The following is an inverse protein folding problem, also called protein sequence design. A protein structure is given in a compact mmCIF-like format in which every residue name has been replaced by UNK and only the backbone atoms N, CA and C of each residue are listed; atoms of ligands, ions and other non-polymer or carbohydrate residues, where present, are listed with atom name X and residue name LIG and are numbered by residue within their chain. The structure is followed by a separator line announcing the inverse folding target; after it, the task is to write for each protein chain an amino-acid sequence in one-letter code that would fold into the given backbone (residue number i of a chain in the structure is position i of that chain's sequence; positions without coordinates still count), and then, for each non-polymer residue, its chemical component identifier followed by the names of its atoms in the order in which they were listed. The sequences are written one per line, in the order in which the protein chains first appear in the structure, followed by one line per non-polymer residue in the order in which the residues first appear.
data_IF_533402780854
#
_entry.id   IF_533402780854
#
_cell.length_a   1.000
_cell.length_b   1.000
_cell.length_c   1.000
_cell.angle_alpha   90.00
_cell.angle_beta   90.00
_cell.angle_gamma   90.00
#
_symmetry.space_group_name_H-M   'P 1'
#
loop_
_entity.id
_entity.type
_entity.pdbx_description
1 polymer ?
#
# COMPACT_ATOMS: atom_id res chain seq x y z
N UNK A 1 39.68 -19.83 -54.67
CA UNK A 1 38.64 -19.25 -53.73
C UNK A 1 37.57 -20.12 -53.28
N UNK A 2 37.94 -20.81 -51.54
CA UNK A 2 36.85 -20.88 -50.64
C UNK A 2 37.76 -22.44 -50.75
N UNK A 3 37.57 -23.30 -49.78
CA UNK A 3 37.54 -23.54 -48.71
C UNK A 3 37.02 -24.98 -48.04
N UNK A 4 37.62 -25.98 -48.07
CA UNK A 4 37.17 -27.36 -47.67
C UNK A 4 37.31 -27.80 -46.43
N UNK A 5 36.69 -26.99 -45.18
CA UNK A 5 37.08 -27.11 -43.87
C UNK A 5 36.76 -28.67 -43.58
N UNK A 6 37.37 -28.90 -43.22
CA UNK A 6 37.66 -30.56 -42.65
C UNK A 6 37.76 -30.47 -41.39
N UNK A 7 36.57 -30.87 -40.75
CA UNK A 7 36.33 -30.82 -39.31
C UNK A 7 37.20 -32.16 -38.21
N UNK A 8 38.36 -31.91 -37.71
CA UNK A 8 39.05 -32.99 -37.38
C UNK A 8 38.17 -33.45 -35.75
N UNK A 9 38.77 -35.21 -36.10
CA UNK A 9 37.68 -35.47 -34.88
C UNK A 9 38.36 -35.36 -33.53
N UNK A 10 37.28 -35.49 -32.34
CA UNK A 10 37.48 -35.25 -30.63
C UNK A 10 38.17 -36.01 -30.65
N UNK A 11 39.39 -35.73 -29.74
CA UNK A 11 40.31 -36.61 -29.46
C UNK A 11 39.54 -37.22 -28.00
N UNK A 12 39.34 -38.43 -27.35
CA UNK A 12 38.38 -38.78 -26.76
C UNK A 12 39.74 -38.58 -25.24
N UNK A 13 39.17 -37.85 -24.83
CA UNK A 13 39.65 -37.63 -22.54
C UNK A 13 40.05 -38.50 -22.06
N UNK A 14 41.38 -39.29 -22.34
CA UNK A 14 41.74 -40.23 -21.57
C UNK A 14 41.90 -39.52 -19.96
N UNK A 15 41.59 -40.17 -19.09
CA UNK A 15 41.55 -39.74 -17.60
C UNK A 15 42.08 -40.98 -16.94
N UNK A 16 43.51 -40.69 -16.24
CA UNK A 16 44.60 -41.15 -15.69
C UNK A 16 43.74 -41.85 -14.46
N UNK A 17 44.30 -43.01 -13.94
CA UNK A 17 43.88 -43.13 -12.51
C UNK A 17 44.08 -42.47 -11.52
N UNK A 18 43.32 -42.24 -10.50
CA UNK A 18 43.30 -41.37 -9.43
C UNK A 18 44.63 -42.26 -8.46
N UNK A 19 45.77 -41.06 -8.31
CA UNK A 19 47.08 -41.58 -7.16
C UNK A 19 46.43 -41.59 -5.86
N UNK A 20 46.43 -43.03 -5.04
CA UNK A 20 46.20 -43.39 -4.43
C UNK A 20 46.58 -42.15 -3.10
N UNK A 21 47.88 -41.71 -3.50
CA UNK A 21 48.47 -40.90 -2.21
C UNK A 21 47.84 -39.70 -2.29
N UNK A 22 47.09 -39.01 -2.80
CA UNK A 22 46.44 -37.39 -2.72
C UNK A 22 44.91 -37.82 -2.35
N UNK A 23 44.86 -38.45 -1.27
CA UNK A 23 43.21 -38.47 -0.58
C UNK A 23 43.43 -37.31 0.25
N UNK A 24 42.30 -36.17 -0.09
CA UNK A 24 42.19 -35.31 0.79
C UNK A 24 41.23 -35.67 1.84
N UNK A 25 41.50 -35.47 3.48
CA UNK A 25 40.20 -35.87 3.79
C UNK A 25 38.64 -36.13 3.98
N UNK A 26 38.24 -35.56 2.84
CA UNK A 26 36.70 -35.13 2.16
C UNK A 26 36.34 -36.59 1.58
N UNK A 27 37.36 -37.48 1.30
CA UNK A 27 37.09 -38.57 0.80
C UNK A 27 37.16 -40.12 1.76
N UNK A 28 38.06 -39.62 2.98
CA UNK A 28 37.80 -40.76 4.07
C UNK A 28 36.33 -40.56 4.92
N UNK A 29 35.48 -39.52 4.67
CA UNK A 29 34.15 -39.22 5.41
C UNK A 29 33.54 -40.32 4.54
N UNK A 30 33.25 -40.46 3.26
CA UNK A 30 32.44 -41.74 2.76
C UNK A 30 33.09 -43.13 3.27
N UNK A 31 31.55 -42.78 3.96
CA UNK A 31 31.30 -44.36 5.23
C UNK A 31 31.15 -45.56 3.47
N UNK A 32 31.52 -46.54 3.64
CA UNK A 32 31.90 -47.39 3.15
C UNK A 32 30.47 -48.13 3.20
N UNK A 33 29.49 -47.85 2.48
CA UNK A 33 27.78 -48.56 2.66
C UNK A 33 27.94 -50.05 2.09
N UNK A 34 28.06 -50.77 3.01
CA UNK A 34 28.01 -52.09 2.25
C UNK A 34 27.78 -52.27 1.13
N UNK A 35 28.41 -52.97 0.27
CA UNK A 35 28.08 -53.15 -1.32
C UNK A 35 26.63 -54.20 -0.94
N UNK A 36 25.75 -54.05 -1.18
CA UNK A 36 24.34 -54.61 -1.31
C UNK A 36 23.37 -54.37 -2.45
N UNK A 37 23.85 -55.61 -3.65
CA UNK A 37 22.98 -55.17 -4.46
C UNK A 37 21.82 -54.59 -4.64
N UNK A 38 21.36 -53.32 -4.11
CA UNK A 38 20.42 -52.67 -4.11
C UNK A 38 20.32 -52.31 -5.71
N UNK A 39 19.14 -53.22 -6.60
CA UNK A 39 18.23 -52.83 -8.49
C UNK A 39 17.76 -51.18 -7.43
N UNK A 40 18.19 -50.51 -8.15
CA UNK A 40 17.61 -48.89 -8.51
C UNK A 40 16.14 -49.11 -9.22
N UNK A 41 15.13 -49.01 -8.58
CA UNK A 41 13.99 -49.22 -9.24
C UNK A 41 13.25 -48.69 -10.20
N UNK A 42 13.95 -46.69 -9.54
CA UNK A 42 13.92 -45.62 -10.27
C UNK A 42 14.60 -44.54 -9.55
N UNK A 43 15.67 -44.19 -10.49
CA UNK A 43 16.61 -42.95 -10.17
C UNK A 43 15.60 -41.70 -9.87
N UNK A 44 14.72 -41.26 -9.37
CA UNK A 44 13.98 -40.00 -9.25
C UNK A 44 15.02 -38.72 -8.94
N UNK A 45 15.71 -38.19 -10.03
CA UNK A 45 15.97 -36.70 -9.85
C UNK A 45 15.33 -36.23 -8.74
N UNK A 46 15.55 -35.59 -7.52
CA UNK A 46 14.96 -35.29 -6.56
C UNK A 46 15.21 -33.67 -7.45
N UNK A 47 14.87 -33.04 -8.09
CA UNK A 47 15.18 -31.57 -8.33
C UNK A 47 14.61 -31.28 -7.64
N UNK A 48 15.47 -30.53 -6.33
CA UNK A 48 15.80 -30.28 -5.05
C UNK A 48 14.38 -29.99 -4.75
N UNK A 49 13.82 -30.63 -3.70
CA UNK A 49 12.74 -29.04 -2.15
C UNK A 49 13.88 -28.16 -2.40
N UNK A 50 14.09 -27.37 -3.19
CA UNK A 50 14.78 -26.16 -2.52
C UNK A 50 13.42 -25.87 -1.63
N UNK A 51 13.61 -25.69 -0.50
CA UNK A 51 13.10 -24.87 0.51
C UNK A 51 13.91 -23.70 -0.10
N UNK A 52 13.22 -22.86 -0.76
CA UNK A 52 13.84 -21.29 -0.61
C UNK A 52 13.71 -21.28 1.16
N UNK A 53 15.09 -20.63 1.23
CA UNK A 53 14.98 -20.46 2.57
C UNK A 53 14.28 -18.92 2.37
N UNK A 54 13.18 -18.96 3.07
CA UNK A 54 12.47 -18.28 3.54
C UNK A 54 13.66 -17.31 4.44
N UNK A 55 14.00 -16.03 3.94
CA UNK A 55 14.72 -15.66 5.91
C UNK A 55 13.85 -15.68 6.94
N UNK A 56 15.00 -16.14 7.81
CA UNK A 56 13.96 -16.68 8.85
C UNK A 56 12.75 -14.95 9.19
N UNK A 57 11.71 -15.59 9.25
CA UNK A 57 10.23 -14.53 9.16
C UNK A 57 10.36 -14.55 10.72
N UNK A 58 10.93 -13.03 11.21
CA UNK A 58 10.61 -12.51 12.79
C UNK A 58 9.24 -12.38 12.96
N UNK A 59 8.70 -13.72 13.47
CA UNK A 59 7.01 -13.61 13.73
C UNK A 59 7.05 -14.24 14.84
N UNK A 60 6.34 -13.36 16.01
CA UNK A 60 5.93 -13.52 17.17
C UNK A 60 4.70 -14.03 17.21
N UNK A 61 4.53 -14.73 18.40
CA UNK A 61 3.48 -15.45 18.62
C UNK A 61 2.42 -14.09 18.86
N UNK A 62 0.83 -13.88 18.24
CA UNK A 62 0.18 -13.02 18.36
C UNK A 62 -0.21 -13.07 19.65
N UNK A 63 -0.53 -13.71 20.55
CA UNK A 63 -1.11 -13.84 21.74
C UNK A 63 0.89 -13.93 22.23
N UNK A 64 0.78 -12.98 23.26
CA UNK A 64 0.55 -12.01 23.78
C UNK A 64 0.80 -10.69 23.72
N UNK A 65 1.93 -10.62 22.86
CA UNK A 65 2.67 -9.83 22.57
C UNK A 65 2.04 -8.80 21.64
N UNK A 66 1.27 -9.07 20.83
CA UNK A 66 0.13 -8.36 19.32
C UNK A 66 -1.05 -7.75 19.98
N UNK A 67 -1.67 -9.07 20.65
CA UNK A 67 -2.93 -8.60 21.15
C UNK A 67 -2.58 -7.45 22.34
N UNK A 68 -1.66 -7.28 23.44
CA UNK A 68 -1.83 -6.50 24.11
C UNK A 68 -1.25 -5.00 23.81
N UNK A 69 -0.11 -4.99 22.73
CA UNK A 69 -0.09 -3.38 22.27
C UNK A 69 -1.29 -2.98 21.86
N UNK A 70 -2.16 -3.68 20.68
CA UNK A 70 -3.20 -3.44 20.28
C UNK A 70 -4.97 -2.60 20.73
N UNK A 71 -4.74 -4.06 22.14
CA UNK A 71 -5.83 -3.64 23.27
C UNK A 71 -5.41 -1.74 23.98
N UNK A 72 -4.15 -1.83 24.55
CA UNK A 72 -4.05 -0.80 24.92
C UNK A 72 -3.83 0.45 23.95
N UNK A 73 -3.41 0.25 22.42
CA UNK A 73 -4.34 1.50 21.34
C UNK A 73 -5.42 1.46 21.70
N UNK A 74 -6.54 0.78 21.79
CA UNK A 74 -7.69 0.70 21.55
C UNK A 74 -8.02 0.97 23.01
N UNK A 75 -8.03 0.89 24.05
CA UNK A 75 -7.99 1.28 25.41
C UNK A 75 -7.77 3.61 24.75
N UNK A 76 -6.60 3.15 24.97
CA UNK A 76 -6.43 4.98 24.97
C UNK A 76 -7.29 5.57 24.00
N UNK A 77 -7.53 5.33 22.60
CA UNK A 77 -8.16 6.01 21.64
C UNK A 77 -9.69 5.82 21.97
N UNK A 78 -9.88 5.00 22.94
CA UNK A 78 -11.72 5.20 23.57
C UNK A 78 -11.10 6.41 24.70
N UNK A 79 -10.18 6.29 25.57
CA UNK A 79 -10.61 7.60 26.80
C UNK A 79 -10.28 8.23 25.69
N UNK A 80 -9.31 8.73 24.23
CA UNK A 80 -9.16 9.65 23.49
C UNK A 80 -10.38 10.64 23.66
N UNK A 81 -11.48 9.64 22.52
CA UNK A 81 -12.56 10.31 22.00
C UNK A 81 -13.23 10.27 23.43
N UNK A 82 -14.00 9.82 24.34
CA UNK A 82 -14.64 9.94 25.48
C UNK A 82 -14.15 11.46 25.81
N UNK A 83 -12.71 11.68 26.57
CA UNK A 83 -12.56 13.20 26.51
C UNK A 83 -12.62 14.24 25.79
N UNK A 84 -12.46 13.74 24.54
CA UNK A 84 -12.72 14.89 23.57
C UNK A 84 -14.04 14.92 23.05
N UNK A 85 -15.69 14.15 23.20
CA UNK A 85 -16.69 14.30 23.60
C UNK A 85 -17.28 15.07 24.77
N UNK A 86 -16.71 15.04 26.27
CA UNK A 86 -16.98 15.58 27.19
C UNK A 86 -16.51 17.18 27.07
N UNK A 87 -15.49 17.06 26.61
CA UNK A 87 -14.54 18.63 26.32
C UNK A 87 -14.89 19.49 25.26
N UNK A 88 -15.31 18.99 24.11
CA UNK A 88 -15.58 19.98 22.96
C UNK A 88 -17.28 19.58 22.80
N UNK A 89 -18.10 20.68 23.18
CA UNK A 89 -19.46 20.39 22.67
C UNK A 89 -19.46 20.60 21.51
N UNK A 90 -20.55 19.76 20.80
CA UNK A 90 -21.22 19.49 19.53
C UNK A 90 -21.84 20.62 19.72
N UNK A 91 -21.14 21.59 18.13
CA UNK A 91 -22.40 22.30 18.29
C UNK A 91 -23.87 22.09 17.24
N UNK A 92 -24.53 21.98 17.90
CA UNK A 92 -25.70 21.74 17.28
C UNK A 92 -26.72 22.85 16.72
N UNK A 93 -27.01 22.83 15.79
CA UNK A 93 -28.11 23.76 14.67
C UNK A 93 -29.73 23.49 15.29
N UNK A 94 -30.55 24.02 14.91
CA UNK A 94 -31.85 24.49 15.44
C UNK A 94 -32.35 23.06 14.92
N UNK A 95 -33.33 22.79 15.25
CA UNK A 95 -34.35 21.47 14.55
C UNK A 95 -34.75 21.84 12.83
N UNK A 96 -34.62 20.61 12.43
CA UNK A 96 -34.56 20.70 11.38
C UNK A 96 -35.87 20.96 10.74
N UNK A 97 -36.00 22.41 9.97
CA UNK A 97 -37.21 22.75 9.11
C UNK A 97 -37.25 22.67 7.84
N UNK A 98 -37.55 21.95 6.76
CA UNK A 98 -38.07 21.66 5.29
C UNK A 98 -38.30 22.89 4.51
N UNK A 99 -38.69 23.68 5.55
CA UNK A 99 -39.17 25.30 4.86
C UNK A 99 -37.61 26.35 4.84
N UNK A 100 -37.06 26.12 5.82
CA UNK A 100 -35.66 27.28 5.96
C UNK A 100 -33.88 25.77 5.41
N UNK A 101 -33.35 26.61 4.46
CA UNK A 101 -32.23 26.02 4.18
C UNK A 101 -31.03 26.45 4.91
N UNK A 102 -30.32 26.20 5.59
CA UNK A 102 -29.07 27.00 6.57
C UNK A 102 -28.05 27.89 5.32
N UNK A 103 -27.76 28.94 5.72
CA UNK A 103 -26.75 29.94 4.99
C UNK A 103 -25.68 29.02 5.03
N UNK A 104 -25.45 28.61 5.29
CA UNK A 104 -23.64 27.43 5.39
C UNK A 104 -23.98 25.78 5.70
N UNK A 105 -24.21 25.20 4.98
CA UNK A 105 -24.69 24.02 4.42
C UNK A 105 -22.99 22.89 4.19
N UNK A 106 -21.95 23.10 4.72
CA UNK A 106 -20.93 21.64 4.77
C UNK A 106 -21.40 20.46 4.90
N UNK A 107 -20.85 19.94 3.89
CA UNK A 107 -20.70 18.00 4.05
C UNK A 107 -19.49 17.63 5.62
N UNK A 108 -20.07 16.42 5.86
CA UNK A 108 -18.86 15.60 6.69
C UNK A 108 -17.39 15.80 6.15
N UNK A 109 -16.75 16.50 6.61
CA UNK A 109 -15.32 16.27 6.26
C UNK A 109 -14.62 15.32 5.20
N UNK A 110 -15.26 14.40 5.69
CA UNK A 110 -14.73 13.03 4.38
C UNK A 110 -15.10 13.31 3.43
N UNK A 111 -16.35 13.81 3.18
CA UNK A 111 -16.83 14.67 1.41
C UNK A 111 -16.78 16.06 1.23
N UNK A 112 -16.12 16.50 2.44
CA UNK A 112 -15.75 18.13 2.21
C UNK A 112 -15.47 18.12 0.53
N UNK A 113 -14.17 17.43 0.49
CA UNK A 113 -13.56 17.35 -0.88
C UNK A 113 -14.54 16.72 -2.55
N UNK A 114 -15.14 16.15 -1.98
CA UNK A 114 -16.10 15.53 -3.00
C UNK A 114 -17.43 17.15 -3.05
N UNK A 115 -17.64 17.30 -2.25
CA UNK A 115 -18.16 18.78 -2.35
C UNK A 115 -17.66 19.66 -2.91
N UNK A 116 -16.35 19.94 -2.44
CA UNK A 116 -15.23 21.30 -3.41
C UNK A 116 -15.22 21.02 -5.19
N UNK A 117 -15.85 19.57 -5.77
CA UNK A 117 -15.49 19.11 -6.61
C UNK A 117 -16.96 19.75 -7.08
N UNK A 118 -17.54 19.44 -6.62
CA UNK A 118 -19.21 19.67 -6.94
C UNK A 118 -19.32 21.25 -7.48
N UNK A 119 -18.68 22.24 -6.66
CA UNK A 119 -18.99 23.75 -6.69
C UNK A 119 -18.12 23.77 -7.84
N UNK A 120 -17.74 23.08 -8.63
CA UNK A 120 -16.80 23.36 -9.63
C UNK A 120 -17.30 22.76 -10.59
N UNK A 121 -17.48 21.39 -11.14
CA UNK A 121 -18.00 20.23 -11.65
C UNK A 121 -19.85 20.20 -12.04
N UNK A 122 -20.27 19.66 -13.07
CA UNK A 122 -21.52 19.38 -13.13
C UNK A 122 -21.70 17.92 -12.27
N UNK A 123 -22.90 17.60 -11.74
CA UNK A 123 -23.01 17.06 -10.58
C UNK A 123 -22.25 15.54 -10.79
N UNK A 124 -23.06 15.13 -12.04
CA UNK A 124 -23.09 13.83 -12.72
C UNK A 124 -21.19 13.67 -12.54
N UNK A 125 -20.65 14.59 -12.96
CA UNK A 125 -18.91 14.19 -13.25
C UNK A 125 -18.31 14.60 -11.86
N UNK A 126 -18.52 15.36 -11.07
CA UNK A 126 -18.06 15.59 -9.43
C UNK A 126 -18.18 14.16 -8.47
N UNK A 127 -19.96 14.00 -8.41
CA UNK A 127 -20.61 13.28 -7.76
C UNK A 127 -20.66 11.77 -8.18
N UNK A 128 -20.60 11.35 -9.04
CA UNK A 128 -20.76 9.84 -10.04
C UNK A 128 -19.46 9.31 -10.22
N UNK A 129 -19.14 10.24 -11.60
CA UNK A 129 -17.54 9.34 -11.96
C UNK A 129 -16.02 9.50 -10.94
N UNK A 130 -16.49 10.36 -10.75
CA UNK A 130 -14.85 10.63 -9.86
C UNK A 130 -14.81 9.37 -8.76
N UNK A 131 -15.81 9.43 -7.87
CA UNK A 131 -16.08 8.33 -6.85
C UNK A 131 -16.21 7.18 -7.56
N UNK A 132 -16.15 6.73 -8.45
CA UNK A 132 -16.56 5.68 -9.29
C UNK A 132 -15.43 5.43 -9.58
N UNK A 133 -14.42 5.79 -10.39
CA UNK A 133 -13.00 6.06 -10.65
C UNK A 133 -12.30 5.84 -9.56
N UNK A 134 -12.42 6.52 -8.27
CA UNK A 134 -11.67 6.23 -7.30
C UNK A 134 -11.85 4.46 -6.57
N UNK A 135 -12.70 4.22 -6.92
CA UNK A 135 -13.27 2.73 -6.07
C UNK A 135 -12.69 1.86 -7.48
N UNK A 136 -13.06 1.81 -8.46
CA UNK A 136 -12.81 0.91 -9.64
C UNK A 136 -11.25 0.81 -9.50
N UNK A 137 -10.85 2.32 -9.68
CA UNK A 137 -9.41 2.30 -9.92
C UNK A 137 -8.68 1.38 -8.67
N UNK A 138 -9.05 1.50 -7.39
CA UNK A 138 -8.63 1.17 -6.09
C UNK A 138 -8.84 -0.54 -6.80
N UNK A 139 -9.70 -0.99 -6.85
CA UNK A 139 -10.65 -2.20 -7.02
C UNK A 139 -9.71 -2.70 -8.11
N UNK A 140 -8.99 -2.36 -9.65
CA UNK A 140 -8.04 -2.35 -10.25
C UNK A 140 -6.44 -2.85 -9.98
N UNK A 141 -6.43 -1.73 -9.10
CA UNK A 141 -4.78 -2.00 -8.46
C UNK A 141 -4.25 -3.18 -8.62
N UNK A 142 -4.55 -4.41 -8.02
CA UNK A 142 -4.21 -5.62 -7.55
C UNK A 142 -3.99 -6.53 -9.47
N UNK A 143 -4.96 -5.84 -10.03
CA UNK A 143 -4.45 -6.32 -11.83
C UNK A 143 -3.50 -5.57 -12.93
N UNK A 144 -3.51 -4.16 -12.27
CA UNK A 144 -2.93 -3.50 -13.10
C UNK A 144 -1.22 -3.26 -12.75
N UNK A 145 -1.08 -3.40 -11.60
CA UNK A 145 -0.06 -3.34 -10.03
C UNK A 145 0.83 -4.90 -10.56
N UNK A 146 1.18 -5.16 -11.40
CA UNK A 146 2.24 -6.93 -11.61
C UNK A 146 3.58 -6.46 -11.40
N UNK A 147 3.93 -5.35 -10.60
CA UNK A 147 5.17 -5.44 -9.72
C UNK A 147 5.55 -7.13 -9.12
N UNK A 148 7.29 -7.00 -9.04
CA UNK A 148 7.41 -7.46 -8.05
C UNK A 148 6.80 -7.38 -6.66
N UNK A 149 6.11 -8.66 -6.25
CA UNK A 149 5.09 -9.12 -5.13
C UNK A 149 6.19 -8.77 -3.53
N UNK A 150 7.51 -9.22 -3.85
CA UNK A 150 8.26 -8.80 -2.61
C UNK A 150 8.81 -7.45 -2.74
N UNK A 151 8.88 -6.77 -3.31
CA UNK A 151 9.32 -5.29 -3.25
C UNK A 151 8.23 -4.54 -2.43
N UNK A 152 8.85 -4.75 -0.70
CA UNK A 152 8.16 -4.30 0.22
C UNK A 152 9.00 -2.81 0.33
N UNK A 153 9.44 -2.64 0.08
CA UNK A 153 10.77 -1.04 0.09
C UNK A 153 10.05 0.05 -0.62
N UNK A 154 9.63 1.25 -0.07
CA UNK A 154 8.81 2.08 -1.20
C UNK A 154 10.00 2.53 -2.06
N UNK A 155 11.46 2.46 -1.80
CA UNK A 155 12.65 2.74 -2.96
C UNK A 155 12.50 2.13 -3.63
N UNK A 156 11.80 1.06 -4.19
CA UNK A 156 11.46 -0.45 -5.03
C UNK A 156 10.34 0.05 -6.10
N UNK A 157 9.59 0.68 -5.28
CA UNK A 157 8.32 1.61 -6.21
C UNK A 157 8.08 2.73 -5.80
N UNK A 158 9.10 3.35 -6.30
CA UNK A 158 8.89 5.05 -6.28
C UNK A 158 7.82 6.04 -7.60
N UNK A 159 7.97 5.28 -8.02
CA UNK A 159 6.80 5.70 -9.64
C UNK A 159 5.16 5.77 -8.53
N UNK A 160 5.18 4.73 -8.40
CA UNK A 160 3.75 4.52 -8.13
C UNK A 160 3.64 5.28 -6.23
N UNK A 161 4.67 4.67 -5.48
CA UNK A 161 4.25 6.10 -4.31
C UNK A 161 4.49 7.08 -4.53
N UNK A 162 5.25 7.84 -5.77
CA UNK A 162 5.30 8.67 -6.08
C UNK A 162 3.35 9.71 -6.37
N UNK A 163 3.13 9.05 -7.34
CA UNK A 163 1.62 9.14 -8.44
C UNK A 163 0.89 9.16 -6.91
N UNK A 164 0.39 8.07 -6.31
CA UNK A 164 -0.40 7.83 -5.20
C UNK A 164 -0.39 9.02 -4.01
N UNK A 165 1.04 9.26 -3.60
CA UNK A 165 1.02 9.93 -2.73
C UNK A 165 1.19 11.59 -3.27
N UNK A 166 1.30 11.95 -4.56
CA UNK A 166 0.46 12.92 -4.97
C UNK A 166 -0.89 12.98 -5.17
N UNK A 167 -1.96 11.91 -5.38
CA UNK A 167 -3.66 11.66 -5.74
C UNK A 167 -3.80 12.11 -3.86
N UNK A 168 -3.14 11.35 -3.21
CA UNK A 168 -3.75 12.16 -1.67
C UNK A 168 -3.50 13.40 -1.38
N UNK A 169 -2.06 14.30 -1.91
CA UNK A 169 -1.84 15.18 -1.46
C UNK A 169 -3.06 16.39 -2.12
N UNK A 170 -3.27 15.98 -3.59
CA UNK A 170 -4.44 16.75 -4.34
C UNK A 170 -5.70 16.34 -3.62
N UNK A 171 -6.24 15.27 -2.84
CA UNK A 171 -7.09 14.93 -2.56
C UNK A 171 -7.41 15.63 -1.25
N UNK A 172 -6.42 16.30 -0.59
CA UNK A 172 -6.31 17.05 0.84
C UNK A 172 -6.45 17.99 0.63
N UNK A 173 -5.72 18.69 -0.55
CA UNK A 173 -5.71 20.04 -0.60
C UNK A 173 -7.03 20.29 -1.19
N UNK A 174 -8.27 20.02 -2.23
CA UNK A 174 -9.30 20.17 -2.31
C UNK A 174 -10.12 20.39 -0.95
N UNK A 175 -10.13 19.34 -0.28
CA UNK A 175 -10.70 19.23 1.44
C UNK A 175 -10.27 20.36 2.20
N UNK A 176 -8.63 20.31 2.11
CA UNK A 176 -8.73 21.54 2.93
C UNK A 176 -9.12 23.31 2.46
N UNK A 177 -9.24 23.46 0.91
CA UNK A 177 -9.71 24.27 0.01
C UNK A 177 -11.66 24.82 0.47
N UNK A 178 -11.83 23.46 0.52
CA UNK A 178 -13.32 23.43 1.02
C UNK A 178 -13.75 23.67 2.38
N UNK A 179 -12.42 23.05 3.46
CA UNK A 179 -12.91 23.54 4.85
C UNK A 179 -13.19 25.40 5.13
N UNK A 180 -11.53 25.91 4.45
CA UNK A 180 -11.22 27.42 5.19
C UNK A 180 -11.68 28.57 4.53
N UNK A 181 -11.89 28.07 2.67
CA UNK A 181 -12.02 29.14 1.74
C UNK A 181 -13.85 29.37 1.85
N UNK A 182 -14.80 28.49 2.14
CA UNK A 182 -16.00 28.41 1.67
C UNK A 182 -16.64 29.34 2.85
N UNK A 183 -17.78 29.65 2.46
CA UNK A 183 -18.93 30.87 3.01
C UNK A 183 -19.89 30.84 2.73
N UNK A 184 -21.25 31.75 2.99
CA UNK A 184 -22.45 31.72 2.61
C UNK A 184 -22.77 31.74 1.98
N UNK A 185 -23.64 30.31 1.55
CA UNK A 185 -24.17 29.58 -0.19
C UNK A 185 -23.25 29.19 -0.83
N UNK A 186 -21.82 28.62 -0.17
CA UNK A 186 -20.56 27.85 -0.71
C UNK A 186 -19.79 29.23 -1.52
N UNK A 187 -19.98 30.31 -1.20
CA UNK A 187 -19.06 31.17 -2.16
C UNK A 187 -17.78 31.06 -2.20
N UNK A 188 -16.77 31.38 -2.41
CA UNK A 188 -15.20 31.28 -2.31
C UNK A 188 -15.41 32.79 -1.09
N UNK A 189 -14.63 32.58 -0.19
CA UNK A 189 -14.43 33.78 0.40
C UNK A 189 -13.10 33.85 0.94
N UNK A 190 -12.00 34.84 1.43
CA UNK A 190 -10.68 35.04 1.48
C UNK A 190 -11.19 35.29 3.19
N UNK A 191 -10.46 34.52 3.81
CA UNK A 191 -10.80 34.69 5.35
C UNK A 191 -10.10 36.04 5.93
N UNK A 192 -9.58 36.65 5.16
CA UNK A 192 -8.52 37.87 6.10
C UNK A 192 -8.79 39.36 5.07
N UNK A 193 -9.57 39.24 4.25
CA UNK A 193 -9.92 40.61 3.42
C UNK A 193 -11.11 40.74 4.08
N UNK A 194 -11.31 42.00 4.65
CA UNK A 194 -12.35 42.72 5.22
C UNK A 194 -13.04 43.57 3.43
N UNK A 195 -12.88 43.20 2.70
CA UNK A 195 -13.76 44.39 1.23
C UNK A 195 -14.52 43.64 0.96
N UNK A 196 -14.84 42.38 1.49
CA UNK A 196 -16.47 41.72 1.18
C UNK A 196 -16.89 41.71 2.37
N UNK A 197 -17.30 42.71 3.22
CA UNK A 197 -18.06 43.15 4.56
C UNK A 197 -19.58 42.85 4.13
N UNK A 198 -20.04 41.74 3.98
CA UNK A 198 -21.63 41.28 4.25
C UNK A 198 -21.78 41.01 5.59
N UNK A 199 -21.84 42.24 6.42
CA UNK A 199 -22.33 42.14 7.83
C UNK A 199 -22.17 41.13 8.55
N UNK A 200 -21.18 40.05 8.69
CA UNK A 200 -20.92 39.20 9.88
C UNK A 200 -20.05 39.46 9.90
N UNK A 201 -19.46 40.35 11.55
CA UNK A 201 -18.09 39.56 12.22
C UNK A 201 -17.90 38.23 12.89
N UNK A 202 -16.86 37.42 12.18
CA UNK A 202 -16.76 35.89 12.75
C UNK A 202 -15.97 34.96 11.67
N UNK A 203 -14.79 34.43 12.28
CA UNK A 203 -14.23 33.34 11.27
C UNK A 203 -15.63 32.59 11.22
N UNK A 204 -15.91 32.42 9.61
CA UNK A 204 -16.81 31.43 8.84
C UNK A 204 -16.30 30.23 9.12
N UNK A 205 -15.64 29.51 10.99
CA UNK A 205 -15.33 28.29 11.15
C UNK A 205 -16.42 27.72 11.40
N UNK A 206 -17.67 28.03 10.75
CA UNK A 206 -19.01 26.80 11.12
C UNK A 206 -19.06 25.47 10.27
N UNK A 207 -18.65 24.74 11.04
CA UNK A 207 -18.42 23.17 10.59
C UNK A 207 -20.07 22.37 10.60
#
# INVERSE_FOLDING_TARGET
MSDTETKKPSEGRVVLPVDPARRTEIDKQRVPMSARPYRLLALVKQDAVVRVQKEPDDTVMTWPHLLSIEFLAAALMSIFLLLMGLFINAPLEELANGNVTPAVAKAPWYFLGLQELLAYFHPTVAGVLVPTFVLVGAALMPFVDRGNIHAIRPSERKTAVVLFSLFCILGLFVTFVGIFFRGPGYSFVIPYLEFFSIGTPGLHFAL
#
